data_IF_266259594957
#
_entry.id   IF_266259594957
#
_cell.length_a   1.000
_cell.length_b   1.000
_cell.length_c   1.000
_cell.angle_alpha   90.00
_cell.angle_beta   90.00
_cell.angle_gamma   90.00
#
_symmetry.space_group_name_H-M   'P 1'
#
loop_
_entity.id
_entity.type
_entity.pdbx_description
1 polymer ?
#
# COMPACT_ATOMS: atom_id res chain seq x y z
N UNK A 1 -19.86 9.87 -16.67
CA UNK A 1 -19.95 9.02 -15.60
C UNK A 1 -18.63 8.08 -15.49
N UNK A 2 -17.31 8.40 -14.97
CA UNK A 2 -16.28 7.89 -15.34
C UNK A 2 -15.49 6.81 -14.44
N UNK A 3 -15.41 5.22 -14.74
CA UNK A 3 -15.23 4.28 -13.76
C UNK A 3 -14.68 4.14 -12.81
N UNK A 4 -13.36 5.64 -12.78
CA UNK A 4 -12.63 5.62 -11.28
C UNK A 4 -13.48 6.12 -10.72
N UNK A 5 -14.41 6.77 -10.39
CA UNK A 5 -15.35 7.09 -9.73
C UNK A 5 -15.42 5.65 -8.43
N UNK A 6 -16.18 4.77 -9.21
CA UNK A 6 -16.79 3.52 -8.68
C UNK A 6 -15.76 2.52 -8.15
N UNK A 7 -14.45 2.76 -8.66
CA UNK A 7 -13.32 2.35 -7.95
C UNK A 7 -12.52 2.65 -6.95
N UNK A 8 -12.76 4.12 -6.19
CA UNK A 8 -12.70 4.66 -5.42
C UNK A 8 -13.60 4.40 -4.44
N UNK A 9 -14.75 4.39 -4.40
CA UNK A 9 -15.87 4.57 -3.65
C UNK A 9 -15.44 2.81 -2.92
N UNK A 10 -15.93 1.98 -3.94
CA UNK A 10 -15.55 0.59 -3.50
C UNK A 10 -14.28 0.59 -2.82
N UNK A 11 -12.63 1.52 -3.10
CA UNK A 11 -11.70 0.84 -2.55
C UNK A 11 -11.76 1.45 -0.75
N UNK A 12 -12.69 2.76 -0.66
CA UNK A 12 -12.58 3.35 0.81
C UNK A 12 -13.65 2.48 1.09
N UNK A 13 -14.36 2.00 0.76
CA UNK A 13 -15.65 0.91 1.77
C UNK A 13 -14.74 -0.16 2.43
N UNK A 14 -14.07 -0.89 1.42
CA UNK A 14 -12.72 -1.78 1.60
C UNK A 14 -11.88 -1.68 2.52
N UNK A 15 -11.15 -0.01 2.72
CA UNK A 15 -10.66 0.36 3.52
C UNK A 15 -11.05 0.40 5.10
N UNK A 16 -12.13 0.95 4.81
CA UNK A 16 -13.28 1.07 6.30
C UNK A 16 -13.39 -0.31 6.73
N UNK A 17 -13.81 -1.57 6.21
CA UNK A 17 -13.73 -2.82 6.68
C UNK A 17 -12.08 -3.36 7.16
N UNK A 18 -11.25 -3.22 6.43
CA UNK A 18 -10.17 -3.83 7.22
C UNK A 18 -9.21 -3.57 8.08
N UNK A 19 -9.51 -2.16 9.06
CA UNK A 19 -9.08 -1.74 10.02
C UNK A 19 -9.00 -2.65 10.82
N UNK A 20 -8.77 -3.94 11.16
CA UNK A 20 -8.53 -4.84 12.69
C UNK A 20 -7.03 -5.32 12.77
N UNK A 21 -5.94 -4.70 13.24
CA UNK A 21 -4.63 -4.64 13.45
C UNK A 21 -4.79 -6.25 13.92
N UNK A 22 -4.39 -7.28 13.20
CA UNK A 22 -3.75 -8.34 14.02
C UNK A 22 -2.54 -8.20 14.95
N UNK A 23 -2.83 -8.02 16.45
CA UNK A 23 -1.62 -7.44 17.26
C UNK A 23 -0.79 -8.70 17.62
N UNK A 24 0.19 -8.89 17.30
CA UNK A 24 1.01 -10.20 17.31
C UNK A 24 1.25 -10.06 18.93
N UNK A 25 1.49 -10.74 19.64
CA UNK A 25 2.06 -11.09 21.16
C UNK A 25 3.27 -12.00 21.39
N UNK A 26 4.31 -11.58 21.29
CA UNK A 26 5.56 -12.60 21.63
C UNK A 26 5.97 -12.12 22.72
N UNK A 27 6.23 -13.21 23.67
CA UNK A 27 6.47 -12.49 24.96
C UNK A 27 5.36 -11.36 25.43
N UNK A 28 6.31 -10.14 26.55
CA UNK A 28 5.82 -8.58 27.28
C UNK A 28 5.51 -7.92 26.12
N UNK A 29 6.03 -8.20 24.90
CA UNK A 29 5.56 -6.84 23.61
C UNK A 29 4.81 -7.17 23.10
N UNK A 30 4.07 -5.91 22.54
CA UNK A 30 2.71 -6.04 21.82
C UNK A 30 3.57 -5.41 20.63
N UNK A 31 3.56 -6.05 19.60
CA UNK A 31 4.03 -5.81 17.82
C UNK A 31 3.19 -5.65 16.96
N UNK A 32 2.68 -4.46 16.64
CA UNK A 32 2.14 -4.48 15.78
C UNK A 32 2.51 -4.65 14.28
N UNK A 33 2.31 -5.21 13.31
CA UNK A 33 2.55 -5.42 12.38
C UNK A 33 2.03 -3.55 11.24
N UNK A 34 3.01 -2.90 10.79
CA UNK A 34 2.70 -2.21 9.90
C UNK A 34 1.96 -2.67 9.15
N UNK A 35 0.80 -1.60 8.42
CA UNK A 35 -0.84 -1.94 7.41
C UNK A 35 -0.77 -0.41 7.28
N UNK A 36 0.09 -0.29 5.84
CA UNK A 36 -0.10 1.11 4.91
C UNK A 36 -0.37 0.78 3.27
N UNK A 37 -1.01 2.17 3.10
CA UNK A 37 -1.00 1.73 1.68
C UNK A 37 -0.19 3.21 0.90
N UNK A 38 0.04 2.86 -0.03
CA UNK A 38 1.54 3.62 -0.96
C UNK A 38 0.37 3.56 -2.42
N UNK A 39 0.69 4.86 -3.25
CA UNK A 39 1.23 4.97 -4.37
C UNK A 39 1.91 4.99 -4.77
N UNK A 40 2.24 4.12 -6.55
CA UNK A 40 3.66 4.29 -7.20
C UNK A 40 3.61 5.68 -7.84
N UNK A 41 4.82 6.63 -7.43
CA UNK A 41 4.50 7.74 -8.01
C UNK A 41 5.45 8.09 -8.97
N UNK A 42 6.46 6.98 -9.16
CA UNK A 42 7.35 6.99 -10.05
C UNK A 42 8.29 5.66 -10.11
N UNK A 43 8.37 5.26 -11.67
CA UNK A 43 9.44 3.75 -12.14
C UNK A 43 10.91 4.54 -12.70
N UNK A 44 11.75 4.28 -12.15
CA UNK A 44 13.07 4.33 -12.50
C UNK A 44 13.92 3.49 -11.93
N UNK A 45 13.96 2.62 -13.74
CA UNK A 45 14.75 1.46 -14.08
C UNK A 45 14.45 0.27 -12.90
N UNK A 46 14.76 -0.65 -12.24
CA UNK A 46 15.33 -1.27 -11.16
C UNK A 46 14.24 -0.84 -9.64
N UNK A 47 14.00 0.22 -9.43
CA UNK A 47 13.40 1.31 -8.45
C UNK A 47 11.99 1.94 -8.61
N UNK A 48 10.95 1.88 -7.66
CA UNK A 48 9.95 2.68 -7.47
C UNK A 48 10.26 3.01 -6.56
N UNK A 49 9.80 4.96 -6.43
CA UNK A 49 9.15 5.63 -5.28
C UNK A 49 7.88 5.36 -4.92
N UNK A 50 7.33 5.10 -3.60
CA UNK A 50 6.25 4.84 -3.27
C UNK A 50 5.72 6.01 -2.43
N UNK A 51 4.63 6.89 -2.44
CA UNK A 51 4.21 8.04 -1.49
C UNK A 51 3.20 7.15 -0.89
N UNK A 52 3.19 7.39 0.61
CA UNK A 52 2.39 6.88 1.73
C UNK A 52 0.61 7.65 1.21
N UNK A 53 -0.02 6.89 1.62
CA UNK A 53 -1.68 7.70 1.11
C UNK A 53 -2.24 8.53 2.30
N UNK A 54 -1.94 8.37 3.69
CA UNK A 54 -2.47 8.56 4.70
C UNK A 54 -1.47 9.71 5.60
N UNK A 55 -0.39 10.13 4.68
CA UNK A 55 1.34 10.87 5.17
C UNK A 55 1.52 11.73 4.23
N UNK A 56 2.26 13.14 4.29
CA UNK A 56 2.43 14.11 3.18
C UNK A 56 3.45 14.28 3.08
N UNK A 57 4.57 13.49 3.37
CA UNK A 57 6.26 14.23 3.69
C UNK A 57 7.39 13.43 2.53
N UNK A 58 7.33 12.16 2.60
CA UNK A 58 8.21 11.07 1.91
C UNK A 58 8.19 10.34 1.26
N UNK A 59 8.55 10.05 -0.21
CA UNK A 59 8.68 8.85 -0.90
C UNK A 59 9.54 7.81 -0.41
N UNK A 60 9.34 6.64 -0.52
CA UNK A 60 10.20 5.66 -0.13
C UNK A 60 10.59 4.97 -1.53
N UNK A 61 11.78 4.60 -1.18
CA UNK A 61 12.27 4.30 -2.73
C UNK A 61 12.99 3.05 -2.39
N UNK A 62 11.74 1.52 -2.97
CA UNK A 62 11.74 0.18 -3.05
C UNK A 62 12.09 -0.60 -4.80
N UNK A 63 13.16 -1.39 -4.52
CA UNK A 63 13.24 -2.31 -5.51
C UNK A 63 11.97 -3.24 -6.30
N UNK A 64 11.88 -3.08 -7.58
CA UNK A 64 10.65 -3.60 -8.25
C UNK A 64 10.77 -5.51 -8.21
N UNK A 65 11.91 -5.99 -7.96
CA UNK A 65 11.66 -7.11 -7.52
C UNK A 65 10.71 -7.42 -6.37
N UNK A 66 10.61 -6.74 -5.20
CA UNK A 66 9.83 -6.77 -4.17
C UNK A 66 8.38 -6.18 -4.38
N UNK A 67 8.08 -5.68 -5.40
CA UNK A 67 6.54 -5.48 -5.92
C UNK A 67 6.07 -6.39 -7.13
N UNK A 68 4.45 -6.38 -7.39
CA UNK A 68 3.61 -7.16 -7.66
C UNK A 68 4.58 -6.53 -9.23
N UNK A 69 4.31 -7.66 -10.42
CA UNK A 69 5.27 -7.10 -11.78
C UNK A 69 4.30 -6.52 -12.47
N UNK A 70 2.85 -6.03 -12.21
CA UNK A 70 2.11 -5.26 -13.24
C UNK A 70 2.10 -4.38 -12.50
N UNK A 71 2.48 -3.58 -11.77
CA UNK A 71 2.66 -1.81 -11.18
C UNK A 71 2.75 -1.42 -12.22
N UNK A 72 2.63 0.21 -12.30
CA UNK A 72 3.01 1.67 -13.30
C UNK A 72 2.70 2.49 -12.18
N UNK A 73 3.34 3.80 -12.56
CA UNK A 73 2.52 4.75 -12.40
C UNK A 73 1.28 5.03 -11.93
N UNK A 74 1.07 5.68 -10.61
CA UNK A 74 -0.33 5.83 -10.23
C UNK A 74 -1.01 4.40 -9.43
N UNK A 75 -0.21 3.29 -9.54
CA UNK A 75 -0.96 1.99 -8.85
C UNK A 75 -0.76 2.31 -7.56
N UNK A 76 -1.71 1.69 -6.52
CA UNK A 76 -2.05 1.85 -5.40
C UNK A 76 -1.51 0.38 -5.13
N UNK A 77 -0.81 0.65 -3.84
CA UNK A 77 -0.27 -0.46 -3.14
C UNK A 77 -0.84 -0.94 -1.57
N UNK A 78 -1.02 -1.94 -1.25
CA UNK A 78 -1.60 -2.14 -0.04
C UNK A 78 -0.33 -3.37 0.85
N UNK A 79 0.34 -2.48 1.36
CA UNK A 79 1.52 -2.90 2.23
C UNK A 79 1.00 -3.82 3.74
N UNK A 80 0.89 -5.22 4.10
CA UNK A 80 0.80 -5.88 5.20
C UNK A 80 1.77 -6.84 4.95
N UNK A 81 2.00 -7.62 6.58
CA UNK A 81 3.30 -8.61 6.01
C UNK A 81 4.47 -8.91 5.49
N UNK A 82 5.09 -7.41 5.19
CA UNK A 82 6.26 -7.81 4.55
C UNK A 82 5.53 -7.53 2.56
N UNK A 83 4.66 -7.49 2.63
CA UNK A 83 4.12 -8.10 1.22
C UNK A 83 3.22 -6.46 0.80
N UNK A 84 3.88 -6.67 -1.02
CA UNK A 84 2.55 -5.64 -1.48
C UNK A 84 1.95 -6.62 -2.61
N UNK A 85 0.38 -5.67 -2.38
CA UNK A 85 -0.42 -6.29 -3.44
C UNK A 85 -1.12 -5.48 -4.32
N UNK A 86 -1.64 -5.27 -5.16
CA UNK A 86 -2.35 -3.88 -5.95
C UNK A 86 -3.47 -3.79 -5.33
N UNK A 87 -4.26 -2.35 -5.34
CA UNK A 87 -5.65 -2.31 -4.78
C UNK A 87 -5.59 -1.90 -6.28
N UNK A 88 -6.97 -2.35 -7.21
CA UNK A 88 -7.58 -2.02 -8.42
C UNK A 88 -8.02 -0.84 -8.06
#
# INVERSE_FOLDING_TARGET
MTGKDISEKRYFQRIWARKRPRTWHFGKGEYRMPVCDYEVVMIDGDYAHLRRLEDDGETKLVARALLPPEIREGSILHYEMLQYSIIG
#
